data_IF_806416545169
#
_entry.id   IF_806416545169
#
_cell.length_a   1.000
_cell.length_b   1.000
_cell.length_c   1.000
_cell.angle_alpha   90.00
_cell.angle_beta   90.00
_cell.angle_gamma   90.00
#
_symmetry.space_group_name_H-M   'P 1'
#
loop_
_entity.id
_entity.type
_entity.pdbx_description
1 polymer ?
#
# COMPACT_ATOMS: atom_id res chain seq x y z
N UNK A 1 -3.97 11.55 10.43
CA UNK A 1 -3.06 10.48 9.56
C UNK A 1 -3.60 9.60 8.63
N UNK A 2 -5.00 8.78 9.13
CA UNK A 2 -5.34 7.36 8.67
C UNK A 2 -5.75 7.31 7.40
N UNK A 3 -6.62 8.88 6.65
CA UNK A 3 -7.11 8.99 5.72
C UNK A 3 -6.63 9.25 4.20
N UNK A 4 -4.86 9.94 4.54
CA UNK A 4 -4.30 9.79 3.04
C UNK A 4 -3.72 8.85 2.54
N UNK A 5 -4.17 7.29 3.16
CA UNK A 5 -3.36 6.30 2.09
C UNK A 5 -4.30 5.94 1.49
N UNK A 6 -5.32 6.14 1.18
CA UNK A 6 -6.37 5.46 0.23
C UNK A 6 -6.96 6.15 -1.04
N UNK A 7 -6.30 7.54 -1.12
CA UNK A 7 -6.57 8.20 -2.32
C UNK A 7 -5.36 7.95 -3.26
N UNK A 8 -4.65 8.75 -4.19
CA UNK A 8 -4.08 9.05 -5.19
C UNK A 8 -2.64 9.37 -4.08
N UNK A 9 -1.62 9.03 -3.69
CA UNK A 9 -0.97 9.76 -2.60
C UNK A 9 0.12 10.88 -3.39
N UNK A 10 0.00 11.87 -3.17
CA UNK A 10 0.55 12.71 -4.37
C UNK A 10 1.80 13.98 -3.31
N UNK A 11 2.82 13.96 -3.82
CA UNK A 11 4.22 14.23 -2.65
C UNK A 11 3.88 16.19 -2.49
N UNK A 12 2.69 16.43 -3.53
CA UNK A 12 2.67 18.04 -3.56
C UNK A 12 1.16 18.16 -2.85
N UNK A 13 0.56 17.49 -2.42
CA UNK A 13 -0.67 17.72 -1.82
C UNK A 13 0.09 17.65 0.03
N UNK A 14 1.13 16.99 0.45
CA UNK A 14 1.70 17.31 1.82
C UNK A 14 2.64 18.20 1.78
N UNK A 15 2.95 19.17 0.44
CA UNK A 15 3.91 20.22 0.17
C UNK A 15 2.38 21.38 0.93
N UNK A 16 1.67 20.98 -0.15
CA UNK A 16 0.07 21.87 1.10
C UNK A 16 -0.40 22.09 1.84
N UNK A 17 -0.23 20.64 2.96
CA UNK A 17 -0.70 20.27 4.19
C UNK A 17 0.16 21.25 5.53
N UNK A 18 1.26 20.80 4.93
CA UNK A 18 2.48 21.01 5.85
C UNK A 18 3.57 22.22 5.89
N UNK A 19 3.56 23.40 4.52
CA UNK A 19 3.70 24.01 3.85
C UNK A 19 5.53 23.32 3.81
N UNK A 20 5.88 22.56 3.93
CA UNK A 20 7.29 22.16 3.47
C UNK A 20 7.24 21.21 1.91
N UNK A 21 8.55 21.60 1.69
CA UNK A 21 9.10 21.63 0.37
C UNK A 21 8.89 19.35 0.54
N UNK A 22 8.49 18.81 -0.74
CA UNK A 22 8.52 17.48 -0.46
C UNK A 22 9.49 16.77 -0.26
N UNK A 23 11.18 17.12 -0.66
CA UNK A 23 12.45 16.60 -0.47
C UNK A 23 12.60 17.10 1.03
N UNK A 24 11.94 17.78 1.91
CA UNK A 24 12.55 17.90 3.10
C UNK A 24 11.31 17.15 3.89
N UNK A 25 10.22 16.55 3.82
CA UNK A 25 9.69 15.63 4.01
C UNK A 25 9.68 14.42 3.96
N UNK A 26 10.35 14.00 2.81
CA UNK A 26 10.92 12.79 2.20
C UNK A 26 12.34 12.45 3.20
N UNK A 27 13.26 13.27 2.93
CA UNK A 27 14.64 13.36 4.11
C UNK A 27 13.98 12.96 5.22
N UNK A 28 13.41 13.62 6.09
CA UNK A 28 12.71 13.62 7.73
C UNK A 28 12.67 12.17 7.76
N UNK A 29 11.62 11.85 6.86
CA UNK A 29 10.94 10.85 7.33
C UNK A 29 11.52 9.65 6.84
N UNK A 30 12.41 9.43 6.05
CA UNK A 30 13.55 8.40 5.95
C UNK A 30 14.58 8.89 6.82
N UNK A 31 15.12 9.57 7.47
CA UNK A 31 15.96 9.73 8.78
C UNK A 31 15.21 9.58 9.92
N UNK A 32 14.30 9.73 10.32
CA UNK A 32 13.31 9.35 11.60
C UNK A 32 12.81 7.84 11.65
N UNK A 33 12.50 7.84 10.49
CA UNK A 33 11.08 6.35 10.36
C UNK A 33 11.91 5.48 9.26
N UNK A 34 12.84 5.49 9.12
CA UNK A 34 13.69 4.37 8.15
C UNK A 34 13.18 4.51 6.84
N UNK A 35 11.86 5.09 5.98
CA UNK A 35 11.11 5.07 4.77
C UNK A 35 10.74 6.35 4.43
N UNK A 36 10.80 6.17 3.28
CA UNK A 36 10.16 7.84 2.24
C UNK A 36 8.39 7.54 2.47
N UNK A 37 7.61 8.75 2.15
CA UNK A 37 6.28 8.79 2.55
C UNK A 37 5.99 7.66 1.47
N UNK A 38 6.06 7.88 0.09
CA UNK A 38 5.68 7.10 -0.46
C UNK A 38 6.27 5.13 -0.10
N UNK A 39 7.32 5.13 0.24
CA UNK A 39 7.78 3.42 0.95
C UNK A 39 6.67 3.28 1.89
N UNK A 40 6.13 4.32 2.49
CA UNK A 40 5.57 4.22 4.04
C UNK A 40 4.04 3.96 3.22
N UNK A 41 3.26 4.81 2.37
CA UNK A 41 2.02 4.34 1.69
C UNK A 41 2.10 3.06 0.83
N UNK A 42 2.71 2.64 0.44
CA UNK A 42 3.23 1.14 -0.26
C UNK A 42 3.06 0.19 0.93
N UNK A 43 3.72 0.04 1.42
CA UNK A 43 3.81 -0.49 2.87
C UNK A 43 2.44 -0.66 3.76
N UNK A 44 1.55 0.30 3.72
CA UNK A 44 0.45 0.54 4.44
C UNK A 44 -0.77 -0.01 3.38
N UNK A 45 -0.54 -0.20 1.81
CA UNK A 45 -1.42 -0.47 1.23
C UNK A 45 -1.18 -2.03 0.80
N UNK A 46 0.14 -2.34 0.78
CA UNK A 46 -0.03 -3.64 1.02
C UNK A 46 -0.15 -4.68 2.21
N UNK A 47 -0.22 -3.99 3.66
CA UNK A 47 -0.40 -4.50 4.80
C UNK A 47 -2.30 -4.90 4.56
N UNK A 48 -2.88 -3.66 4.34
CA UNK A 48 -4.63 -3.66 3.98
C UNK A 48 -4.73 -4.89 2.96
N UNK A 49 -3.92 -4.99 1.72
CA UNK A 49 -4.38 -5.97 0.74
C UNK A 49 -3.82 -7.60 1.20
N UNK A 50 -3.38 -7.77 2.11
CA UNK A 50 -2.86 -8.60 3.02
C UNK A 50 -4.26 -9.24 3.94
N UNK A 51 -5.02 -8.28 4.85
CA UNK A 51 -6.15 -8.23 5.05
C UNK A 51 -7.29 -9.06 5.00
N UNK A 52 -7.67 -7.86 3.42
CA UNK A 52 -8.97 -8.84 2.61
C UNK A 52 -8.60 -9.78 2.04
N UNK A 53 -6.86 -10.20 1.42
CA UNK A 53 -6.82 -11.46 1.15
C UNK A 53 -6.86 -12.76 1.97
N UNK A 54 -7.12 -12.29 2.98
CA UNK A 54 -7.28 -13.14 4.15
C UNK A 54 -8.86 -13.32 4.57
N UNK A 55 -9.61 -11.93 4.61
CA UNK A 55 -10.96 -11.99 5.54
C UNK A 55 -11.62 -11.57 4.53
N UNK A 56 -11.96 -11.40 3.22
CA UNK A 56 -12.87 -11.40 2.45
C UNK A 56 -12.57 -12.37 0.96
N UNK A 57 -12.84 -13.78 0.95
CA UNK A 57 -12.80 -14.39 -0.32
C UNK A 57 -13.94 -14.06 -1.10
N UNK A 58 -14.76 -13.60 -0.84
CA UNK A 58 -15.63 -13.00 -1.97
C UNK A 58 -15.25 -11.48 -2.71
N UNK A 59 -14.11 -11.09 -2.48
CA UNK A 59 -13.57 -10.03 -3.44
C UNK A 59 -12.44 -10.63 -3.93
N UNK A 60 -12.11 -10.21 -5.38
CA UNK A 60 -11.17 -10.34 -6.33
C UNK A 60 -10.05 -9.56 -6.15
N UNK A 61 -9.13 -11.02 -6.61
CA UNK A 61 -7.34 -9.96 -6.47
C UNK A 61 -7.23 -8.31 -6.99
N UNK A 62 -8.28 -8.18 -8.35
CA UNK A 62 -8.51 -6.90 -8.95
C UNK A 62 -9.26 -5.75 -7.61
N UNK A 63 -10.03 -6.11 -7.36
CA UNK A 63 -11.39 -5.49 -6.57
C UNK A 63 -10.61 -5.15 -5.45
N UNK A 64 -9.46 -5.82 -5.09
CA UNK A 64 -8.53 -5.65 -3.67
C UNK A 64 -7.36 -4.40 -4.63
N UNK A 65 -7.28 -4.76 -5.62
CA UNK A 65 -5.72 -3.69 -5.85
C UNK A 65 -7.17 -1.85 -6.24
N UNK A 66 -7.74 -2.02 -6.54
CA UNK A 66 -8.57 -1.18 -6.47
C UNK A 66 -9.26 -0.65 -4.91
N UNK A 67 -9.64 -1.12 -3.97
CA UNK A 67 -9.61 -0.69 -2.66
C UNK A 67 -8.71 -0.40 -1.74
N UNK A 68 -7.43 -0.56 -2.24
CA UNK A 68 -6.14 -0.11 -1.50
C UNK A 68 -5.83 1.56 -2.55
N UNK A 69 -6.26 1.50 -3.50
CA UNK A 69 -5.86 2.76 -4.30
C UNK A 69 -4.94 2.45 -5.16
N UNK A 70 -4.69 1.34 -5.70
CA UNK A 70 -3.91 0.65 -7.26
C UNK A 70 -4.23 0.32 -8.07
N UNK A 71 -4.93 1.38 -9.04
CA UNK A 71 -5.73 1.15 -10.00
C UNK A 71 -4.99 0.15 -10.89
N UNK A 72 -3.97 -0.52 -10.97
CA UNK A 72 -2.95 -1.16 -12.27
C UNK A 72 -2.86 -2.64 -11.49
N UNK A 73 -3.48 -3.55 -11.39
CA UNK A 73 -3.61 -5.00 -11.52
C UNK A 73 -1.79 -5.47 -11.41
N UNK A 74 -1.32 -4.92 -12.50
CA UNK A 74 0.19 -5.91 -12.98
C UNK A 74 0.88 -5.14 -12.29
N UNK A 75 0.97 -3.78 -11.54
CA UNK A 75 1.63 -3.02 -10.97
C UNK A 75 1.32 -3.75 -9.41
N UNK A 76 0.36 -3.38 -9.17
CA UNK A 76 -0.33 -4.26 -7.62
C UNK A 76 0.82 -5.51 -7.34
N UNK A 77 -0.04 -6.68 -8.55
CA UNK A 77 0.84 -7.78 -8.17
C UNK A 77 2.56 -7.94 -8.02
N UNK A 78 2.93 -7.27 -8.55
CA UNK A 78 4.72 -6.63 -8.58
C UNK A 78 5.22 -6.11 -7.42
N UNK A 79 4.25 -5.22 -6.93
CA UNK A 79 4.55 -4.67 -5.73
C UNK A 79 4.05 -5.55 -4.29
N UNK A 80 3.03 -5.96 -4.30
CA UNK A 80 2.77 -6.64 -3.29
C UNK A 80 3.54 -8.17 -3.21
N UNK A 81 4.44 -8.87 -4.09
CA UNK A 81 5.38 -9.46 -4.30
C UNK A 81 6.59 -9.09 -3.97
N UNK A 82 6.84 -8.17 -4.34
CA UNK A 82 7.95 -7.57 -3.27
C UNK A 82 7.45 -7.15 -1.77
N UNK A 83 6.82 -6.91 -1.96
CA UNK A 83 6.57 -6.48 -0.16
C UNK A 83 6.53 -7.84 0.56
N UNK A 84 5.52 -8.75 0.18
CA UNK A 84 4.99 -10.13 0.89
C UNK A 84 5.99 -11.37 0.32
N UNK A 85 6.82 -11.01 -0.46
CA UNK A 85 7.47 -12.25 -1.20
C UNK A 85 6.80 -13.47 -2.30
N UNK A 86 5.15 -13.34 -2.39
CA UNK A 86 4.61 -13.84 -3.37
C UNK A 86 3.40 -13.40 -3.73
N UNK A 87 2.89 -14.03 -4.50
CA UNK A 87 1.29 -13.01 -5.55
C UNK A 87 0.18 -13.10 -4.79
N UNK A 88 0.04 -12.35 -4.70
CA UNK A 88 -1.47 -12.15 -4.18
C UNK A 88 -2.33 -13.20 -3.99
N UNK A 89 -2.58 -13.83 -5.42
CA UNK A 89 -2.90 -15.60 -5.48
C UNK A 89 -2.51 -16.08 -4.48
N UNK A 90 -1.21 -16.77 -4.39
CA UNK A 90 -0.48 -17.49 -4.16
C UNK A 90 -1.14 -17.32 -1.97
N UNK A 91 -0.40 -15.62 -2.05
CA UNK A 91 -1.10 -15.09 -0.55
C UNK A 91 -1.85 -16.06 0.11
N UNK A 92 -3.13 -15.72 -0.69
CA UNK A 92 -4.39 -16.12 -0.63
C UNK A 92 -4.56 -17.59 -0.41
N UNK A 93 -4.27 -18.34 -1.41
CA UNK A 93 -4.08 -19.95 -1.34
C UNK A 93 -3.76 -20.38 0.23
N UNK A 94 -2.79 -19.63 0.52
CA UNK A 94 -1.82 -20.45 1.73
C UNK A 94 -2.88 -19.88 2.71
N UNK A 95 -2.97 -18.99 3.03
CA UNK A 95 -4.08 -18.16 4.49
C UNK A 95 -5.82 -18.76 4.29
N UNK A 96 -6.32 -18.66 3.20
CA UNK A 96 -7.62 -19.41 2.93
C UNK A 96 -7.90 -21.32 3.65
N UNK A 97 -6.51 -21.60 3.94
CA UNK A 97 -6.49 -23.15 4.74
C UNK A 97 -7.18 -22.64 5.90
N UNK A 98 -6.86 -21.78 6.68
CA UNK A 98 -6.78 -21.65 7.97
C UNK A 98 -8.68 -21.10 8.71
N UNK A 99 -9.07 -21.02 7.49
CA UNK A 99 -10.81 -20.50 7.91
C UNK A 99 -12.12 -21.38 8.54
#
# INVERSE_FOLDING_TARGET
MRRVAFEPFEMASLEREFHFHPDYIARCMKRHAGMSPVEYVRHVRVEKARRLLEHSPELSVKQIAEAVGIADPNYFGRLFRKEAGMSPAAYRRLHAGYA
#
